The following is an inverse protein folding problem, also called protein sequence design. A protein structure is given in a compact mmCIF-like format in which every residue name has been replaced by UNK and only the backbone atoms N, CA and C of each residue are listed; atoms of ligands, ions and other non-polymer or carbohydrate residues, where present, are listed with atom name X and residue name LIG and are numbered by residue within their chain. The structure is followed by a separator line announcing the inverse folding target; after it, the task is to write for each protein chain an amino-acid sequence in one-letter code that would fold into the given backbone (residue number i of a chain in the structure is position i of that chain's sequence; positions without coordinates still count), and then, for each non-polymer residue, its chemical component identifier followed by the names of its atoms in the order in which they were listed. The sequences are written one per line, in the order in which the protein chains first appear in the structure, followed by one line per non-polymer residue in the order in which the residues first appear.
data_IF_756545958277
#
_entry.id   IF_756545958277
#
_cell.length_a   1.000
_cell.length_b   1.000
_cell.length_c   1.000
_cell.angle_alpha   90.00
_cell.angle_beta   90.00
_cell.angle_gamma   90.00
#
_symmetry.space_group_name_H-M   'P 1'
#
loop_
_entity.id
_entity.type
_entity.pdbx_description
1 polymer ?
#
# COMPACT_ATOMS: atom_id res chain seq x y z
N UNK A 1 -12.60 -10.56 0.26
CA UNK A 1 -12.44 -11.20 -1.00
C UNK A 1 -13.14 -10.32 -2.13
N UNK A 2 -12.33 -10.80 -3.36
CA UNK A 2 -13.35 -9.70 -4.86
C UNK A 2 -14.35 -10.31 -4.57
N UNK A 3 -15.90 -9.43 -5.36
CA UNK A 3 -17.16 -9.69 -4.96
C UNK A 3 -17.81 -10.94 -5.33
N UNK A 4 -17.22 -11.89 -6.43
CA UNK A 4 -17.44 -13.08 -6.69
C UNK A 4 -16.75 -14.39 -6.29
N UNK A 5 -16.16 -14.15 -5.08
CA UNK A 5 -15.68 -15.10 -4.03
C UNK A 5 -14.24 -15.61 -4.28
N UNK A 6 -13.33 -15.19 -4.89
CA UNK A 6 -11.82 -15.26 -5.68
C UNK A 6 -10.73 -14.83 -4.24
N UNK A 7 -10.56 -15.50 -3.89
CA UNK A 7 -9.31 -15.38 -2.69
C UNK A 7 -8.44 -14.59 -2.99
N UNK A 8 -8.30 -13.15 -2.38
CA UNK A 8 -7.04 -12.82 -3.11
C UNK A 8 -6.14 -12.68 -1.76
N UNK A 9 -4.47 -13.31 -2.12
CA UNK A 9 -3.87 -12.60 -0.84
C UNK A 9 -2.64 -11.74 -1.09
N UNK A 10 -2.83 -10.42 0.09
CA UNK A 10 -2.01 -9.20 0.10
C UNK A 10 -0.07 -9.35 0.31
N UNK A 11 0.35 -8.57 -0.66
CA UNK A 11 1.72 -8.59 -0.76
C UNK A 11 2.31 -8.72 0.39
N UNK A 12 2.13 -7.86 1.45
CA UNK A 12 1.89 -7.45 2.86
C UNK A 12 1.18 -7.02 3.58
N UNK A 13 0.61 -7.73 4.85
CA UNK A 13 -0.19 -8.06 5.92
C UNK A 13 0.40 -7.22 7.24
N UNK A 14 0.12 -6.42 8.10
CA UNK A 14 0.46 -5.78 8.92
C UNK A 14 -0.93 -6.54 9.74
N UNK A 15 -0.94 -7.28 11.21
CA UNK A 15 -1.30 -7.65 12.43
C UNK A 15 -1.39 -6.47 13.13
N UNK A 16 -2.29 -6.31 14.11
CA UNK A 16 -2.55 -5.91 15.60
C UNK A 16 -1.99 -6.79 16.14
N UNK A 17 -1.05 -5.67 17.46
CA UNK A 17 -0.68 -6.31 18.52
C UNK A 17 -1.73 -7.26 19.14
N UNK A 18 -1.90 -8.19 20.01
CA UNK A 18 -2.85 -8.53 20.84
C UNK A 18 -2.60 -7.70 22.10
N UNK A 19 -2.31 -7.22 22.54
CA UNK A 19 -1.83 -6.06 23.87
C UNK A 19 -2.66 -4.66 23.08
N UNK A 20 -2.59 -4.61 22.03
CA UNK A 20 -3.52 -3.67 21.54
C UNK A 20 -5.26 -3.75 21.10
N UNK A 21 -4.98 -4.31 20.41
CA UNK A 21 -6.29 -5.29 19.43
C UNK A 21 -6.54 -6.67 20.62
N UNK A 22 -7.30 -7.04 21.65
CA UNK A 22 -7.84 -8.16 22.24
C UNK A 22 -8.41 -8.80 21.30
N UNK A 23 -8.44 -10.68 21.41
CA UNK A 23 -8.83 -10.90 20.67
C UNK A 23 -10.34 -10.94 21.29
N UNK A 24 -11.20 -11.17 20.64
CA UNK A 24 -13.05 -10.89 20.67
C UNK A 24 -13.23 -12.01 21.40
N UNK A 25 -14.35 -11.68 22.39
CA UNK A 25 -14.38 -12.44 23.36
C UNK A 25 -15.62 -13.84 22.58
N UNK A 26 -16.05 -13.22 21.59
CA UNK A 26 -17.05 -13.81 19.85
C UNK A 26 -16.46 -13.82 19.33
N UNK A 27 -16.00 -15.25 19.09
CA UNK A 27 -14.97 -15.84 17.47
C UNK A 27 -16.20 -14.90 16.65
N UNK A 28 -15.70 -14.04 15.52
CA UNK A 28 -16.72 -14.26 14.05
C UNK A 28 -17.81 -13.66 14.15
N UNK A 29 -18.23 -12.49 13.70
CA UNK A 29 -18.12 -11.45 13.44
C UNK A 29 -17.12 -10.42 14.43
N UNK A 30 -17.42 -10.22 15.61
CA UNK A 30 -16.99 -9.99 16.48
C UNK A 30 -17.48 -8.49 16.77
N UNK A 31 -17.32 -7.60 17.63
CA UNK A 31 -16.39 -6.93 17.54
C UNK A 31 -15.45 -6.91 18.92
N UNK A 32 -13.88 -6.93 18.28
CA UNK A 32 -13.15 -6.71 16.73
C UNK A 32 -13.16 -7.99 16.17
N UNK A 33 -13.60 -7.89 14.61
CA UNK A 33 -13.49 -8.80 13.96
C UNK A 33 -12.35 -9.73 13.74
N UNK A 34 -12.30 -10.69 13.70
CA UNK A 34 -11.59 -11.97 13.65
C UNK A 34 -11.93 -13.30 12.87
N UNK A 35 -11.03 -13.63 12.79
CA UNK A 35 -11.30 -15.43 11.93
C UNK A 35 -12.09 -15.84 13.17
N UNK A 36 -12.72 -16.97 12.19
CA UNK A 36 -13.68 -18.10 13.32
C UNK A 36 -12.77 -18.76 14.39
N UNK A 37 -10.97 -18.99 14.56
CA UNK A 37 -10.49 -19.21 16.02
C UNK A 37 -10.27 -18.31 16.41
N UNK A 38 -10.81 -17.02 16.05
CA UNK A 38 -10.44 -15.94 17.35
C UNK A 38 -8.97 -14.98 17.05
N UNK A 39 -8.36 -15.02 15.93
CA UNK A 39 -7.01 -14.52 15.49
C UNK A 39 -7.36 -13.26 15.02
N UNK A 40 -7.46 -12.07 15.15
CA UNK A 40 -7.37 -10.85 14.58
C UNK A 40 -6.81 -10.91 13.12
N UNK A 41 -7.81 -9.82 12.46
CA UNK A 41 -7.32 -9.72 10.81
C UNK A 41 -6.23 -8.58 10.89
N UNK A 42 -5.76 -8.66 10.11
CA UNK A 42 -4.97 -7.26 9.28
C UNK A 42 -5.52 -5.95 9.02
N UNK A 43 -4.92 -5.36 9.79
CA UNK A 43 -5.34 -3.46 9.79
C UNK A 43 -4.73 -3.19 8.59
N UNK A 44 -4.11 -3.47 8.22
CA UNK A 44 -3.05 -2.39 7.28
C UNK A 44 -2.59 -3.65 6.13
N UNK A 45 -2.81 -3.23 5.22
CA UNK A 45 -2.66 -4.12 3.77
C UNK A 45 -1.31 -3.17 2.96
N UNK A 46 -0.51 -3.89 2.50
CA UNK A 46 0.86 -3.51 1.85
C UNK A 46 0.22 -4.54 0.15
N UNK A 47 0.49 -3.40 -1.08
CA UNK A 47 0.68 -4.44 -2.37
C UNK A 47 1.39 -3.70 -3.07
N UNK A 48 2.04 -4.47 -3.99
CA UNK A 48 3.57 -3.57 -5.16
C UNK A 48 3.05 -4.37 -6.05
N UNK A 49 2.57 -3.48 -7.09
CA UNK A 49 2.45 -3.82 -8.16
C UNK A 49 4.05 -3.12 -9.53
N UNK A 50 4.63 -4.40 -9.76
CA UNK A 50 5.62 -4.22 -10.68
C UNK A 50 5.29 -4.02 -11.81
N UNK A 51 4.34 -5.10 -11.76
CA UNK A 51 4.31 -5.47 -13.79
C UNK A 51 2.78 -5.14 -13.87
N UNK A 52 2.10 -5.66 -12.96
CA UNK A 52 0.38 -4.73 -13.00
C UNK A 52 0.37 -3.65 -13.40
N UNK A 53 -0.71 -3.29 -14.01
CA UNK A 53 -1.37 -1.66 -14.18
C UNK A 53 -1.19 -0.94 -12.96
N UNK A 54 -1.32 0.11 -12.77
CA UNK A 54 -1.42 0.80 -11.96
C UNK A 54 -3.23 0.84 -11.61
N UNK A 55 -4.01 0.62 -12.47
CA UNK A 55 -5.56 0.49 -12.25
C UNK A 55 -5.90 -0.65 -11.94
N UNK A 56 -5.05 -1.85 -12.35
CA UNK A 56 -5.27 -3.16 -11.60
C UNK A 56 -4.86 -3.43 -10.08
N UNK A 57 -3.83 -2.22 -9.95
CA UNK A 57 -3.32 -2.00 -7.65
C UNK A 57 -4.31 -1.26 -7.54
N UNK A 58 -4.61 -0.05 -8.10
CA UNK A 58 -5.91 0.53 -7.44
C UNK A 58 -7.16 -0.60 -7.37
N UNK A 59 -7.72 -1.43 -7.97
CA UNK A 59 -8.48 -2.21 -8.12
C UNK A 59 -8.42 -2.82 -6.99
N UNK A 60 -7.22 -3.66 -6.77
CA UNK A 60 -6.87 -4.36 -5.76
C UNK A 60 -6.97 -3.71 -4.26
N UNK A 61 -6.11 -3.05 -4.69
CA UNK A 61 -5.89 -1.78 -2.87
C UNK A 61 -7.38 -1.71 -2.31
N UNK A 62 -8.85 -1.61 -3.29
CA UNK A 62 -9.86 -1.03 -3.29
C UNK A 62 -10.82 -2.23 -2.78
N UNK A 63 -10.49 -3.29 -2.98
CA UNK A 63 -10.93 -4.42 -2.91
C UNK A 63 -10.28 -4.72 -1.30
N UNK A 64 -9.45 -4.70 -0.52
CA UNK A 64 -9.11 -4.26 0.78
C UNK A 64 -9.47 -3.95 1.23
N UNK A 65 -9.58 -2.58 0.93
CA UNK A 65 -10.64 -1.44 1.70
C UNK A 65 -11.86 -1.52 1.96
N UNK A 66 -12.33 -2.33 1.33
CA UNK A 66 -14.06 -2.85 1.52
C UNK A 66 -14.42 -3.62 2.82
N UNK A 67 -12.88 -4.69 3.20
CA UNK A 67 -12.48 -5.32 4.23
C UNK A 67 -13.40 -4.80 5.87
N UNK A 68 -14.40 -4.68 6.20
CA UNK A 68 -14.64 -3.58 7.58
C UNK A 68 -13.10 -4.00 8.77
N UNK A 69 -12.69 -4.74 8.53
CA UNK A 69 -11.46 -5.30 9.74
C UNK A 69 -10.60 -4.17 8.74
N UNK A 70 -9.88 -4.03 8.11
CA UNK A 70 -8.51 -2.99 7.06
C UNK A 70 -8.92 -1.38 7.70
N UNK A 71 -8.21 -0.97 7.73
CA UNK A 71 -8.06 0.54 8.19
C UNK A 71 -7.24 1.29 7.06
N UNK A 72 -6.21 0.77 6.71
CA UNK A 72 -4.96 1.28 5.68
C UNK A 72 -4.73 0.29 4.52
N UNK A 73 -5.09 0.96 3.15
CA UNK A 73 -4.21 0.40 2.40
C UNK A 73 -3.37 1.09 2.03
N UNK A 74 -2.00 0.51 1.65
CA UNK A 74 -0.93 1.51 0.81
C UNK A 74 -0.46 0.58 -0.86
N UNK A 75 -0.17 1.27 -1.33
CA UNK A 75 -0.47 0.72 -3.04
C UNK A 75 1.00 1.09 -3.36
N UNK A 76 1.72 0.40 -3.47
CA UNK A 76 3.29 1.07 -4.31
C UNK A 76 2.87 0.63 -5.71
N UNK A 77 3.10 1.42 -6.57
CA UNK A 77 3.11 0.97 -7.94
C UNK A 77 4.78 1.68 -8.26
N UNK A 78 5.95 0.20 -9.19
CA UNK A 78 6.79 0.34 -9.69
C UNK A 78 6.66 0.79 -11.17
N UNK A 79 7.14 1.50 -11.74
CA UNK A 79 6.99 2.20 -13.68
C UNK A 79 8.09 1.29 -14.14
N UNK A 80 7.91 1.37 -15.22
CA UNK A 80 8.82 0.68 -16.32
C UNK A 80 9.99 1.50 -16.13
N UNK A 81 11.42 1.07 -16.15
CA UNK A 81 12.93 1.86 -15.86
C UNK A 81 12.03 2.60 -17.05
N UNK A 82 13.72 4.33 -17.23
CA UNK A 82 13.51 5.06 -18.01
C UNK A 82 14.14 4.17 -19.16
N UNK A 83 13.99 4.89 -20.02
CA UNK A 83 14.55 4.05 -21.65
C UNK A 83 15.82 5.50 -22.13
N UNK A 84 15.94 5.99 -21.61
CA UNK A 84 16.47 7.73 -22.20
C UNK A 84 17.32 7.97 -21.17
N UNK A 85 17.82 8.00 -19.62
CA UNK A 85 18.04 8.35 -18.88
C UNK A 85 18.66 7.17 -17.47
N UNK A 86 20.39 7.44 -17.41
CA UNK A 86 20.67 6.87 -16.24
C UNK A 86 21.49 7.35 -14.85
N UNK A 87 21.43 7.03 -13.94
CA UNK A 87 22.05 7.74 -12.91
C UNK A 87 23.98 7.59 -12.96
N UNK A 88 24.31 8.12 -11.97
CA UNK A 88 25.78 8.40 -11.85
C UNK A 88 26.62 7.11 -11.97
N UNK A 89 26.16 5.92 -11.69
CA UNK A 89 26.30 4.52 -11.52
C UNK A 89 25.70 3.77 -12.39
N UNK A 90 25.26 4.33 -13.39
CA UNK A 90 25.13 3.77 -14.34
C UNK A 90 23.53 2.99 -14.65
N UNK A 91 22.73 2.89 -13.44
CA UNK A 91 21.55 2.21 -13.69
C UNK A 91 20.18 3.62 -14.19
N UNK A 92 19.31 2.82 -14.91
CA UNK A 92 18.29 3.33 -15.48
C UNK A 92 17.13 3.79 -14.38
N UNK A 93 17.14 5.24 -14.88
CA UNK A 93 15.97 5.55 -14.04
C UNK A 93 14.90 5.15 -13.99
N UNK A 94 13.92 4.83 -12.33
CA UNK A 94 12.31 4.23 -12.57
C UNK A 94 11.50 5.32 -11.43
N UNK A 95 10.67 5.53 -11.93
CA UNK A 95 9.62 6.16 -11.45
C UNK A 95 8.86 5.00 -10.06
N UNK A 96 8.32 5.97 -9.29
CA UNK A 96 7.96 5.04 -8.36
C UNK A 96 6.38 6.01 -7.61
N UNK A 97 5.31 5.37 -7.58
CA UNK A 97 4.08 6.19 -6.80
C UNK A 97 3.72 5.42 -5.80
N UNK A 98 3.28 6.36 -4.91
CA UNK A 98 2.49 5.39 -3.78
C UNK A 98 0.96 6.15 -3.63
N UNK A 99 -0.10 5.29 -3.34
CA UNK A 99 -1.24 5.71 -2.80
C UNK A 99 -1.54 5.10 -1.03
N UNK A 100 -2.23 5.50 -0.36
CA UNK A 100 -2.63 5.72 0.96
C UNK A 100 -4.02 5.75 0.89
N UNK A 101 -4.63 4.75 1.11
CA UNK A 101 -5.97 4.76 1.49
C UNK A 101 -6.87 4.56 2.60
N UNK A 102 -7.32 5.41 3.59
CA UNK A 102 -7.86 5.25 4.58
C UNK A 102 -9.65 4.65 5.08
N UNK A 103 -10.10 4.15 5.31
CA UNK A 103 -11.33 3.58 5.73
C UNK A 103 -12.08 4.84 6.04
N UNK A 104 -12.81 5.26 5.19
CA UNK A 104 -13.80 6.15 6.03
C UNK A 104 -13.57 7.57 5.08
N UNK A 105 -12.40 7.47 4.32
CA UNK A 105 -11.59 8.89 4.17
C UNK A 105 -11.99 8.83 2.99
N UNK A 106 -12.21 9.32 1.66
CA UNK A 106 -12.95 10.05 0.88
C UNK A 106 -11.51 10.01 -0.21
N UNK A 107 -10.70 10.87 0.48
CA UNK A 107 -9.39 11.37 -0.43
C UNK A 107 -8.43 10.57 -0.29
N UNK A 108 -7.19 10.28 -1.42
CA UNK A 108 -6.22 9.40 -1.10
C UNK A 108 -4.85 10.17 -0.84
N UNK A 109 -4.07 9.81 -0.42
CA UNK A 109 -3.15 10.35 -0.29
C UNK A 109 -1.58 9.83 -1.36
N UNK A 110 -1.44 10.63 -2.35
CA UNK A 110 -0.41 9.88 -3.21
C UNK A 110 0.87 11.15 -3.17
N UNK A 111 2.20 10.43 -3.91
CA UNK A 111 3.55 10.70 -3.53
C UNK A 111 4.04 9.65 -4.53
N UNK A 112 5.12 10.70 -5.05
CA UNK A 112 6.52 10.28 -6.54
C UNK A 112 8.24 9.77 -5.51
N UNK A 113 8.13 8.39 -5.55
CA UNK A 113 9.68 8.48 -4.39
C UNK A 113 10.77 7.92 -5.67
N UNK A 114 10.57 7.28 -7.00
CA UNK A 114 11.33 7.00 -7.80
C UNK A 114 12.20 8.31 -8.15
N UNK A 115 13.37 7.63 -9.15
CA UNK A 115 14.14 8.83 -8.77
C UNK A 115 14.36 9.75 -10.10
N UNK A 116 12.89 9.99 -10.54
CA UNK A 116 12.06 10.44 -11.78
C UNK A 116 10.18 10.39 -11.73
N UNK A 117 9.95 11.84 -11.90
CA UNK A 117 8.74 11.96 -11.43
C UNK A 117 7.67 11.05 -12.34
N UNK A 118 6.26 9.70 -12.18
CA UNK A 118 5.36 9.36 -12.64
C UNK A 118 5.20 10.36 -14.12
N UNK A 119 5.14 9.82 -15.47
CA UNK A 119 4.24 10.62 -16.50
C UNK A 119 5.09 11.61 -16.77
N UNK A 120 6.19 11.94 -16.27
CA UNK A 120 6.58 13.49 -16.42
C UNK A 120 7.82 13.23 -17.86
N UNK A 121 7.06 14.06 -19.38
CA UNK A 121 8.28 13.71 -19.97
C UNK A 121 9.49 14.39 -20.37
N UNK A 122 9.78 15.29 -19.70
CA UNK A 122 10.93 15.96 -19.35
C UNK A 122 11.75 14.72 -18.26
N UNK A 123 11.48 13.49 -17.79
CA UNK A 123 11.82 12.97 -16.71
C UNK A 123 12.85 13.94 -15.71
N UNK A 124 11.49 14.62 -14.91
CA UNK A 124 12.05 15.78 -14.09
C UNK A 124 12.29 14.70 -12.87
N UNK A 125 13.36 15.00 -11.78
CA UNK A 125 13.54 14.44 -10.96
C UNK A 125 13.04 14.69 -9.63
N UNK A 126 12.80 13.89 -9.23
CA UNK A 126 11.89 13.77 -7.51
C UNK A 126 12.83 14.20 -6.42
N UNK A 127 14.46 14.18 -6.09
CA UNK A 127 15.13 14.26 -5.28
C UNK A 127 14.84 12.73 -4.51
N UNK A 128 14.81 11.52 -4.91
CA UNK A 128 14.62 10.43 -4.10
C UNK A 128 15.77 9.65 -4.42
N UNK A 129 17.04 9.84 -3.68
CA UNK A 129 18.08 9.57 -4.47
C UNK A 129 19.12 9.20 -3.46
N UNK A 130 18.63 8.57 -2.17
CA UNK A 130 18.99 8.51 -1.10
C UNK A 130 17.79 7.76 -0.03
N UNK A 131 19.00 6.92 1.06
CA UNK A 131 17.93 5.93 2.17
C UNK A 131 17.90 6.56 2.93
N UNK A 132 16.21 7.02 3.95
CA UNK A 132 16.00 7.70 5.04
C UNK A 132 15.58 9.13 4.50
N UNK A 133 15.87 9.62 3.58
CA UNK A 133 15.11 10.80 2.89
C UNK A 133 13.87 11.32 3.95
N UNK A 134 13.39 12.41 4.92
CA UNK A 134 12.23 12.13 5.61
C UNK A 134 11.38 12.65 4.70
N UNK A 135 11.02 13.34 3.35
CA UNK A 135 10.70 13.63 2.22
C UNK A 135 9.73 12.56 1.51
N UNK A 136 10.36 11.62 1.36
CA UNK A 136 10.10 10.40 1.01
C UNK A 136 9.26 9.16 1.71
N UNK A 137 9.24 9.19 3.43
CA UNK A 137 8.35 8.55 4.45
C UNK A 137 7.39 9.16 4.51
N UNK A 138 6.26 8.20 4.32
CA UNK A 138 5.07 7.15 4.49
C UNK A 138 5.13 7.08 6.30
N UNK A 139 4.10 7.97 6.81
CA UNK A 139 3.98 7.73 8.23
C UNK A 139 2.56 7.02 8.34
N UNK A 140 2.04 6.33 8.48
CA UNK A 140 0.77 5.41 8.56
C UNK A 140 0.28 5.53 10.01
N UNK A 141 -0.66 6.47 10.65
CA UNK A 141 -0.48 6.33 11.81
C UNK A 141 -1.34 5.29 12.31
N UNK A 142 -0.85 4.53 13.80
CA UNK A 142 -1.13 2.73 14.01
C UNK A 142 -2.00 3.44 15.62
N UNK A 143 -2.29 5.00 16.08
CA UNK A 143 -3.27 5.14 16.66
C UNK A 143 -4.97 4.60 16.43
N UNK A 144 -5.60 4.17 17.37
CA UNK A 144 -6.78 4.44 17.82
C UNK A 144 -7.26 5.87 18.86
#
# INVERSE_FOLDING_TARGET
PTGNGNLIMPDLCIYPSPRIVPPPGVPHPGPPPSSPDGNAHARIICEVANFQSTRSLITKCNEWLRESYVRYVIGIKLHSKSKVAKNAQGQWHRAMTAMLWQQGVAQVSEWDFGSYKAGSPTHAPTGCNALGLAQFQINIPVSD
#
